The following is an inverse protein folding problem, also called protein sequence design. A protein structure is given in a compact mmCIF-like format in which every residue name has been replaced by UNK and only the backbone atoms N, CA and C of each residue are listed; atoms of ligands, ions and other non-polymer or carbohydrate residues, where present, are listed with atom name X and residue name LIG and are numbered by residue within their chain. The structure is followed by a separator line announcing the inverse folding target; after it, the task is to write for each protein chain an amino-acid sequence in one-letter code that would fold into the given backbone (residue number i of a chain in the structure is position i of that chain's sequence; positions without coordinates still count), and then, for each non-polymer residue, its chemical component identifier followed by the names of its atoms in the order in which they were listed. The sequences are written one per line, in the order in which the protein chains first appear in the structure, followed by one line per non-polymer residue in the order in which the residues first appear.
data_IF_940842067545
#
_entry.id   IF_940842067545
#
_cell.length_a   1.000
_cell.length_b   1.000
_cell.length_c   1.000
_cell.angle_alpha   90.00
_cell.angle_beta   90.00
_cell.angle_gamma   90.00
#
_symmetry.space_group_name_H-M   'P 1'
#
loop_
_entity.id
_entity.type
_entity.pdbx_description
1 polymer ?
#
# COMPACT_ATOMS: atom_id res chain seq x y z
N UNK A 1 -6.84 -8.82 6.30
CA UNK A 1 -5.82 -10.32 6.31
C UNK A 1 -4.73 -9.10 7.59
N UNK A 2 -4.24 -9.93 8.27
CA UNK A 2 -3.52 -9.57 9.12
C UNK A 2 -2.15 -9.41 8.55
N UNK A 3 -1.16 -8.23 8.93
CA UNK A 3 0.11 -8.01 8.56
C UNK A 3 1.25 -8.30 9.33
N UNK A 4 1.74 -9.80 9.59
CA UNK A 4 3.24 -9.62 10.77
C UNK A 4 3.98 -10.06 10.40
N UNK A 5 4.46 -10.73 8.76
CA UNK A 5 5.77 -11.20 8.70
C UNK A 5 5.65 -10.99 6.91
N UNK A 6 7.13 -10.89 6.58
CA UNK A 6 6.93 -10.75 4.88
C UNK A 6 6.22 -11.91 3.95
N UNK A 7 5.85 -12.99 4.81
CA UNK A 7 4.87 -13.91 4.29
C UNK A 7 3.71 -13.26 4.04
N UNK A 8 3.32 -12.25 4.45
CA UNK A 8 2.30 -11.84 4.58
C UNK A 8 2.10 -10.52 3.52
N UNK A 9 3.39 -10.38 3.17
CA UNK A 9 3.91 -9.36 2.04
C UNK A 9 3.09 -10.25 1.01
N UNK A 10 3.76 -11.24 0.88
CA UNK A 10 3.74 -12.03 -0.14
C UNK A 10 2.16 -12.40 -0.18
N UNK A 11 1.33 -12.80 0.84
CA UNK A 11 -0.05 -13.26 0.32
C UNK A 11 -0.91 -12.36 0.11
N UNK A 12 -0.63 -10.94 0.35
CA UNK A 12 -1.06 -9.64 -0.22
C UNK A 12 -0.99 -9.53 -1.53
N UNK A 13 -0.17 -9.37 -2.07
CA UNK A 13 0.40 -8.89 -3.49
C UNK A 13 -0.47 -10.09 -4.31
N UNK A 14 -0.11 -11.22 -3.65
CA UNK A 14 -0.82 -12.72 -4.70
C UNK A 14 -2.51 -12.20 -4.73
N UNK A 15 -2.94 -12.10 -3.71
CA UNK A 15 -4.34 -12.06 -3.47
C UNK A 15 -4.86 -11.09 -4.38
N UNK A 16 -4.40 -9.78 -4.44
CA UNK A 16 -4.73 -8.52 -6.02
C UNK A 16 -4.69 -8.81 -7.02
N UNK A 17 -3.28 -9.55 -6.98
CA UNK A 17 -3.19 -10.25 -8.47
C UNK A 17 -3.66 -10.72 -8.54
N UNK A 18 -4.23 -11.84 -8.09
CA UNK A 18 -5.15 -12.75 -8.57
C UNK A 18 -6.86 -11.60 -9.05
N UNK A 19 -7.56 -11.48 -8.13
CA UNK A 19 -8.59 -10.51 -8.39
C UNK A 19 -8.49 -9.62 -9.82
N UNK A 20 -6.75 -8.88 -10.20
CA UNK A 20 -6.93 -7.82 -11.22
C UNK A 20 -6.95 -9.10 -12.35
N UNK A 21 -6.00 -10.48 -12.21
CA UNK A 21 -6.20 -11.29 -13.68
C UNK A 21 -7.49 -11.85 -13.74
N UNK A 22 -8.27 -12.07 -12.93
CA UNK A 22 -9.44 -12.28 -12.81
C UNK A 22 -10.62 -11.57 -13.82
N UNK A 23 -10.35 -10.31 -13.75
CA UNK A 23 -10.98 -9.08 -14.14
C UNK A 23 -10.40 -8.59 -15.33
N UNK A 24 -8.84 -9.66 -16.26
CA UNK A 24 -8.53 -9.19 -17.45
C UNK A 24 -7.45 -7.92 -17.40
N UNK A 25 -6.71 -7.47 -16.28
CA UNK A 25 -6.12 -7.05 -16.22
C UNK A 25 -4.40 -7.19 -17.45
N UNK A 26 -3.74 -6.28 -17.43
CA UNK A 26 -2.44 -6.74 -18.42
C UNK A 26 -1.36 -6.90 -17.70
N UNK A 27 -0.60 -7.62 -17.80
CA UNK A 27 0.64 -8.18 -16.52
C UNK A 27 1.19 -7.42 -16.41
N UNK A 28 1.74 -6.23 -17.32
CA UNK A 28 2.09 -4.86 -16.75
C UNK A 28 1.01 -4.07 -15.72
N UNK A 29 0.24 -3.62 -15.82
CA UNK A 29 -0.71 -3.10 -15.01
C UNK A 29 -0.60 -4.21 -13.64
N UNK A 30 -1.04 -5.31 -13.51
CA UNK A 30 -0.88 -5.76 -12.76
C UNK A 30 0.09 -6.42 -11.77
N UNK A 31 1.07 -6.32 -12.74
CA UNK A 31 3.15 -6.28 -11.73
C UNK A 31 2.93 -4.64 -11.28
N UNK A 32 2.99 -3.41 -11.70
CA UNK A 32 2.77 -2.09 -11.36
C UNK A 32 2.10 -2.24 -10.12
N UNK A 33 0.41 -2.40 -9.99
CA UNK A 33 -0.27 -2.24 -8.70
C UNK A 33 -0.08 -3.23 -7.69
N UNK A 34 0.75 -4.55 -8.09
CA UNK A 34 1.43 -5.54 -7.08
C UNK A 34 2.46 -4.96 -6.24
N UNK A 35 3.48 -4.20 -7.01
CA UNK A 35 4.33 -4.15 -6.52
C UNK A 35 4.28 -2.42 -5.47
N UNK A 36 3.24 -2.02 -6.00
CA UNK A 36 2.75 -0.66 -5.07
C UNK A 36 2.15 -1.65 -3.53
N UNK A 37 1.72 -2.37 -3.84
CA UNK A 37 0.89 -3.46 -2.68
C UNK A 37 2.12 -3.97 -1.54
N UNK A 38 3.14 -4.27 -2.27
CA UNK A 38 4.50 -5.40 -1.32
C UNK A 38 4.80 -3.90 -0.88
N UNK A 39 5.16 -2.53 -1.50
CA UNK A 39 5.54 -1.48 -0.56
C UNK A 39 4.63 -0.62 0.50
N UNK A 40 3.44 -1.03 0.67
CA UNK A 40 2.72 -0.37 1.59
C UNK A 40 2.63 -1.39 2.52
N UNK A 41 2.29 -2.80 2.53
CA UNK A 41 2.34 -3.65 3.46
C UNK A 41 3.52 -3.93 3.61
N UNK A 42 4.91 -3.55 3.20
CA UNK A 42 6.34 -3.84 4.11
C UNK A 42 6.65 -3.04 4.91
N UNK A 43 6.11 -1.82 3.93
CA UNK A 43 6.24 -0.37 5.77
C UNK A 43 5.38 -0.65 6.53
N UNK A 44 4.38 -0.77 6.57
CA UNK A 44 3.67 -1.69 7.77
C UNK A 44 4.09 -2.20 8.57
N UNK A 45 4.90 -3.17 8.15
CA UNK A 45 5.11 -4.24 8.91
C UNK A 45 6.79 -3.78 9.68
N UNK A 46 7.77 -3.33 8.71
CA UNK A 46 8.98 -2.68 9.08
C UNK A 46 9.01 -1.55 10.29
N UNK A 47 7.59 -0.54 9.52
CA UNK A 47 7.88 0.94 10.41
C UNK A 47 6.80 0.64 11.48
N UNK A 48 5.61 0.10 11.03
CA UNK A 48 4.79 0.29 11.94
C UNK A 48 4.65 -1.07 12.81
N UNK A 49 5.41 -1.51 12.44
CA UNK A 49 5.09 -3.24 13.41
C UNK A 49 3.84 -4.10 13.23
N UNK A 50 3.86 -3.84 12.32
CA UNK A 50 2.94 -5.01 11.68
C UNK A 50 1.27 -3.73 11.24
N UNK A 51 0.19 -4.54 10.94
CA UNK A 51 -1.33 -3.85 11.07
C UNK A 51 -2.19 -4.97 10.00
N UNK A 52 -2.86 -4.44 9.29
CA UNK A 52 -4.25 -5.08 8.72
C UNK A 52 -4.55 -4.29 7.07
N UNK A 53 -4.59 -5.13 5.88
CA UNK A 53 -4.67 -4.73 5.00
C UNK A 53 -6.16 -5.33 4.29
N UNK A 54 -7.22 -4.76 3.72
CA UNK A 54 -8.34 -4.81 3.19
C UNK A 54 -8.51 -4.71 1.85
N UNK A 55 -9.05 -5.61 1.46
CA UNK A 55 -9.51 -5.64 -0.17
C UNK A 55 -11.04 -4.99 -0.59
N UNK A 56 -10.84 -3.97 -1.56
CA UNK A 56 -12.50 -3.44 -1.58
C UNK A 56 -12.39 -3.44 -3.10
N UNK A 57 -14.02 -3.48 -3.46
CA UNK A 57 -14.42 -3.53 -5.07
C UNK A 57 -15.15 -1.63 -4.57
N UNK A 58 -15.19 -1.11 -5.46
CA UNK A 58 -15.64 0.59 -5.52
C UNK A 58 -16.27 0.67 -6.79
N UNK A 59 -17.30 1.81 -6.72
CA UNK A 59 -17.85 2.43 -7.70
C UNK A 59 -18.51 1.74 -8.43
N UNK A 60 -19.35 0.34 -8.32
CA UNK A 60 -20.05 -0.63 -9.01
C UNK A 60 -18.79 -2.09 -9.61
N UNK A 61 -17.77 -1.97 -9.20
CA UNK A 61 -16.68 -3.00 -9.07
C UNK A 61 -16.44 -2.26 -10.60
N UNK A 62 -16.05 -0.86 -10.52
CA UNK A 62 -15.41 -0.36 -11.91
C UNK A 62 -13.38 -0.21 -10.80
N UNK A 63 -13.48 -0.06 -9.74
CA UNK A 63 -12.00 0.16 -8.86
C UNK A 63 -12.01 -0.94 -8.27
N UNK A 64 -10.58 -1.35 -7.78
CA UNK A 64 -10.25 -2.14 -6.75
C UNK A 64 -9.43 -1.46 -5.95
N UNK A 65 -9.90 -1.11 -4.26
CA UNK A 65 -9.51 -0.42 -3.28
C UNK A 65 -8.63 -1.31 -2.08
N UNK A 66 -7.59 -1.08 -2.28
CA UNK A 66 -6.72 -1.79 -0.74
C UNK A 66 -6.53 -1.13 0.23
N UNK A 67 -6.52 -0.91 1.58
CA UNK A 67 -6.47 -0.22 2.64
C UNK A 67 -5.69 -1.10 3.47
N UNK A 68 -4.19 -0.20 3.46
CA UNK A 68 -3.61 -0.68 4.77
C UNK A 68 -3.14 0.08 5.85
N UNK A 69 -3.09 -0.36 7.06
CA UNK A 69 -3.35 0.53 8.13
C UNK A 69 -2.52 -0.02 9.51
N UNK A 70 -1.45 0.97 10.07
CA UNK A 70 -0.65 -0.13 11.22
C UNK A 70 -1.25 1.28 12.36
N UNK A 71 -0.56 0.43 13.60
CA UNK A 71 -0.85 1.17 14.71
C UNK A 71 0.64 1.97 15.02
N UNK A 72 1.59 1.93 14.08
CA UNK A 72 3.19 2.34 14.52
C UNK A 72 3.17 3.75 15.08
N UNK A 73 4.54 4.33 14.77
CA UNK A 73 4.72 5.73 15.37
C UNK A 73 4.44 6.77 14.35
N UNK A 74 3.43 6.87 13.10
CA UNK A 74 3.16 7.15 12.46
C UNK A 74 4.42 8.22 11.43
N UNK A 75 4.26 9.10 10.80
CA UNK A 75 4.57 10.16 9.65
C UNK A 75 4.47 11.69 9.70
N UNK A 76 5.95 11.94 10.31
CA UNK A 76 5.91 13.14 10.75
C UNK A 76 5.60 14.04 9.76
N UNK A 77 6.24 14.45 8.65
CA UNK A 77 5.47 15.03 7.09
C UNK A 77 5.68 14.30 6.30
N UNK A 78 3.67 14.16 5.99
CA UNK A 78 3.63 13.18 4.91
C UNK A 78 3.81 14.05 3.65
N UNK A 79 4.27 14.82 3.16
CA UNK A 79 4.21 15.37 2.05
C UNK A 79 5.57 15.08 1.76
N UNK A 80 6.68 15.42 2.44
CA UNK A 80 8.29 14.68 2.53
C UNK A 80 7.99 13.06 2.54
N UNK A 81 7.62 12.42 2.87
CA UNK A 81 8.06 11.54 2.97
C UNK A 81 7.16 10.71 1.81
N UNK A 82 6.35 11.26 0.95
CA UNK A 82 5.75 11.44 -0.40
C UNK A 82 6.57 11.50 -1.44
N UNK A 83 7.80 12.24 -1.52
CA UNK A 83 8.55 12.66 -2.43
C UNK A 83 9.59 11.38 -2.77
N UNK A 84 9.74 11.30 -4.02
CA UNK A 84 10.30 10.25 -4.59
C UNK A 84 11.90 9.96 -4.09
N UNK A 85 12.29 8.87 -3.73
CA UNK A 85 13.75 8.96 -3.62
C UNK A 85 13.56 9.07 -1.82
N UNK A 86 12.55 9.33 -1.30
CA UNK A 86 13.02 10.34 0.74
C UNK A 86 13.09 8.86 1.41
N UNK A 87 14.19 9.31 2.07
CA UNK A 87 14.05 8.15 3.14
C UNK A 87 14.63 8.87 4.16
N UNK A 88 14.11 7.97 5.57
CA UNK A 88 14.36 8.74 6.70
C UNK A 88 15.48 7.96 7.44
N UNK A 89 16.16 7.97 8.52
CA UNK A 89 17.24 6.92 8.79
C UNK A 89 16.76 5.44 9.58
N UNK A 90 15.56 5.91 9.21
CA UNK A 90 14.41 4.16 9.72
C UNK A 90 14.39 3.51 8.19
N UNK A 91 14.28 4.27 6.85
CA UNK A 91 13.71 4.41 5.95
C UNK A 91 12.37 4.09 5.63
N UNK A 92 11.57 4.80 6.74
CA UNK A 92 10.11 5.17 6.56
C UNK A 92 9.71 6.73 5.39
N UNK A 93 9.10 6.01 5.14
CA UNK A 93 8.44 6.45 3.61
C UNK A 93 8.81 6.60 2.43
N UNK A 94 9.96 5.34 2.12
CA UNK A 94 11.05 5.00 1.23
C UNK A 94 9.64 3.95 0.61
N UNK A 95 9.46 4.31 -1.08
CA UNK A 95 8.68 3.50 -1.81
C UNK A 95 7.41 4.25 -1.60
N UNK A 96 6.62 5.13 -0.54
CA UNK A 96 5.07 5.54 -0.31
C UNK A 96 5.23 6.49 -1.61
N UNK A 97 5.94 7.65 -2.35
CA UNK A 97 5.67 8.15 -3.52
C UNK A 97 5.79 7.21 -4.59
N UNK A 98 6.58 6.01 -4.88
CA UNK A 98 6.67 4.77 -5.92
C UNK A 98 5.51 4.82 -5.90
N UNK A 99 4.87 4.45 -4.99
CA UNK A 99 3.39 3.22 -4.49
C UNK A 99 2.32 4.20 -5.33
N UNK A 100 2.61 5.84 -4.97
CA UNK A 100 1.46 6.82 -5.11
C UNK A 100 1.26 6.81 -7.12
N UNK A 101 2.89 6.69 -7.76
CA UNK A 101 3.00 6.53 -8.76
C UNK A 101 2.12 5.33 -9.35
N UNK A 102 2.29 4.16 -8.84
CA UNK A 102 1.94 3.15 -9.35
C UNK A 102 0.27 2.85 -9.41
N UNK A 103 -0.73 3.80 -9.07
CA UNK A 103 -2.12 3.58 -8.48
C UNK A 103 -2.80 4.61 -9.53
N UNK A 104 -3.89 4.48 -9.62
CA UNK A 104 -4.81 5.83 -9.48
C UNK A 104 -5.24 6.05 -8.68
N UNK A 105 -5.47 5.68 -7.52
CA UNK A 105 -5.65 6.85 -6.46
C UNK A 105 -5.03 6.36 -5.44
N UNK A 106 -4.59 7.42 -4.53
CA UNK A 106 -3.65 7.25 -3.44
C UNK A 106 -4.04 8.71 -1.93
N UNK A 107 -4.34 7.72 -1.03
CA UNK A 107 -4.25 9.14 -0.07
C UNK A 107 -3.45 7.89 1.18
N UNK A 108 -2.98 8.94 2.20
CA UNK A 108 -2.07 8.31 3.52
C UNK A 108 -2.85 9.49 4.32
N UNK A 109 -3.15 8.57 5.64
CA UNK A 109 -3.84 9.50 7.05
C UNK A 109 -2.73 9.02 7.54
N UNK A 110 -1.89 10.16 8.05
CA UNK A 110 -0.86 9.53 8.90
C UNK A 110 -0.51 11.19 10.10
N UNK A 111 -0.23 11.02 11.24
CA UNK A 111 0.27 11.41 12.43
C UNK A 111 1.09 11.03 13.80
N UNK A 112 1.79 11.90 13.89
CA UNK A 112 2.62 11.11 15.23
C UNK A 112 1.78 10.51 15.98
N UNK A 113 2.84 9.47 16.44
CA UNK A 113 1.34 8.77 17.33
C UNK A 113 0.11 8.05 17.27
N UNK A 114 0.16 8.04 15.44
CA UNK A 114 -1.46 7.83 15.37
C UNK A 114 -1.36 6.91 14.13
N UNK A 115 -0.28 6.27 14.17
CA UNK A 115 -0.34 5.38 13.27
C UNK A 115 -0.48 5.38 11.79
N UNK A 116 -0.79 5.11 10.79
CA UNK A 116 -0.62 5.20 8.98
C UNK A 116 -1.68 4.34 8.59
N UNK A 117 -2.78 5.45 7.55
CA UNK A 117 -3.47 4.37 7.07
C UNK A 117 -3.33 4.54 5.41
N UNK A 118 -2.76 4.19 4.86
CA UNK A 118 -2.53 4.07 3.25
C UNK A 118 -4.01 2.88 2.63
N UNK A 119 -4.32 4.02 1.08
CA UNK A 119 -5.55 3.52 0.91
C UNK A 119 -5.03 3.98 -1.11
N UNK A 120 -4.80 2.93 -1.65
CA UNK A 120 -4.70 3.59 -3.16
C UNK A 120 -5.56 1.90 -3.80
N UNK A 121 -5.98 2.92 -5.03
CA UNK A 121 -7.00 2.59 -5.87
C UNK A 121 -5.83 2.15 -7.30
N UNK A 122 -6.87 1.06 -8.38
CA UNK A 122 -6.78 0.37 -9.79
C UNK A 122 -7.84 0.45 -10.20
N UNK A 123 -8.25 1.23 -11.56
CA UNK A 123 -9.35 1.46 -12.23
C UNK A 123 -8.86 -0.47 -12.87
N UNK A 124 -10.51 -1.22 -13.06
CA UNK A 124 -10.42 -2.31 -13.08
C UNK A 124 -11.15 -2.22 -14.82
#
# INVERSE_FOLDING_TARGET
MTLATSRDVVAARQAVARILKERGLSAVRITRFATAVSEITRNAIVHGGGGKISIYLDGRDEYLRVECRDEGPGIENVTLAMSEGYTTAGGLGKGLGGAKRLSHGFEVHSAPGKGTTVSMSVKL
#
